data_IF_784942379044
#
_entry.id   IF_784942379044
#
_cell.length_a   1.000
_cell.length_b   1.000
_cell.length_c   1.000
_cell.angle_alpha   90.00
_cell.angle_beta   90.00
_cell.angle_gamma   90.00
#
_symmetry.space_group_name_H-M   'P 1'
#
loop_
_entity.id
_entity.type
_entity.pdbx_description
1 polymer ?
#
# COMPACT_ATOMS: atom_id res chain seq x y z
N UNK A 1 0.25 15.79 -4.06
CA UNK A 1 -0.03 14.59 -3.12
C UNK A 1 -0.89 13.84 -4.16
N UNK A 2 -2.19 14.57 -4.17
CA UNK A 2 -3.15 14.01 -5.22
C UNK A 2 -3.05 13.64 -6.45
N UNK A 3 -2.11 14.15 -7.51
CA UNK A 3 -1.01 13.43 -8.33
C UNK A 3 -0.42 12.20 -8.40
N UNK A 4 0.04 12.16 -7.02
CA UNK A 4 1.20 10.69 -7.39
C UNK A 4 0.31 9.83 -6.86
N UNK A 5 -0.91 9.94 -5.71
CA UNK A 5 -1.68 8.84 -5.40
C UNK A 5 -2.70 8.40 -6.59
N UNK A 6 -3.19 9.30 -7.81
CA UNK A 6 -3.84 9.05 -8.60
C UNK A 6 -3.02 8.24 -9.84
N UNK A 7 -1.45 8.63 -10.08
CA UNK A 7 -0.84 7.58 -10.49
C UNK A 7 -0.53 6.39 -10.15
N UNK A 8 -0.41 6.03 -8.90
CA UNK A 8 -0.35 5.00 -8.22
C UNK A 8 -1.28 4.05 -8.37
N UNK A 9 -2.30 4.82 -8.02
CA UNK A 9 -3.86 3.74 -8.24
C UNK A 9 -4.05 3.61 -9.84
N UNK A 10 -3.60 3.97 -10.94
CA UNK A 10 -2.95 3.70 -12.48
C UNK A 10 -2.61 2.44 -12.79
N UNK A 11 -2.31 1.48 -11.83
CA UNK A 11 -1.03 0.42 -11.87
C UNK A 11 -1.53 -1.05 -12.82
N UNK A 12 -0.78 -1.56 -13.95
CA UNK A 12 -0.99 -2.66 -13.94
C UNK A 12 -1.51 -3.51 -13.02
N UNK A 13 -1.28 -4.28 -12.06
CA UNK A 13 -1.81 -4.98 -11.07
C UNK A 13 -2.90 -4.46 -10.55
N UNK A 14 -3.50 -3.19 -10.82
CA UNK A 14 -5.41 -2.45 -10.01
C UNK A 14 -5.77 -2.89 -11.53
N UNK A 15 -5.45 -3.01 -13.20
CA UNK A 15 -6.30 -3.45 -13.71
C UNK A 15 -6.01 -4.96 -13.60
N UNK A 16 -5.35 -5.91 -13.89
CA UNK A 16 -5.34 -7.62 -13.85
C UNK A 16 -6.24 -7.94 -12.30
N UNK A 17 -6.37 -7.18 -11.28
CA UNK A 17 -6.69 -7.51 -9.67
C UNK A 17 -8.76 -7.10 -10.26
N UNK A 18 -8.67 -6.39 -11.04
CA UNK A 18 -9.99 -5.63 -11.29
C UNK A 18 -10.31 -6.83 -12.46
N UNK A 19 -9.54 -7.13 -13.05
CA UNK A 19 -10.16 -8.38 -14.19
C UNK A 19 -10.70 -9.34 -13.64
N UNK A 20 -9.64 -9.86 -12.42
CA UNK A 20 -9.98 -11.10 -11.93
C UNK A 20 -11.14 -11.09 -10.97
N UNK A 21 -11.54 -9.98 -10.43
CA UNK A 21 -12.61 -9.66 -9.83
C UNK A 21 -14.28 -9.29 -10.25
N UNK A 22 -14.06 -8.84 -11.63
CA UNK A 22 -14.75 -7.87 -12.34
C UNK A 22 -15.91 -9.50 -13.09
N UNK A 23 -15.50 -10.82 -13.18
CA UNK A 23 -16.62 -12.31 -13.39
C UNK A 23 -17.50 -12.75 -12.09
N UNK A 24 -16.92 -12.33 -11.24
CA UNK A 24 -17.81 -12.84 -9.96
C UNK A 24 -18.48 -11.90 -9.06
N UNK A 25 -18.38 -10.35 -9.37
CA UNK A 25 -18.99 -9.69 -8.29
C UNK A 25 -20.11 -8.38 -9.23
N UNK A 26 -19.78 -8.56 -10.51
CA UNK A 26 -21.01 -7.23 -10.98
C UNK A 26 -20.30 -6.19 -11.02
N UNK A 27 -20.83 -5.06 -11.26
CA UNK A 27 -20.99 -3.63 -11.42
C UNK A 27 -20.90 -2.80 -10.06
N UNK A 28 -22.27 -3.48 -9.69
CA UNK A 28 -22.09 -3.10 -8.29
C UNK A 28 -21.77 -3.43 -7.14
N UNK A 29 -21.48 -4.56 -7.30
CA UNK A 29 -20.00 -5.57 -6.19
C UNK A 29 -18.83 -4.82 -6.11
N UNK A 30 -18.75 -5.03 -7.25
CA UNK A 30 -17.18 -4.44 -8.10
C UNK A 30 -17.09 -2.77 -6.98
N UNK A 31 -18.03 -1.95 -7.40
CA UNK A 31 -18.14 -0.75 -6.69
C UNK A 31 -17.59 -0.29 -5.48
N UNK A 32 -18.53 -1.36 -4.43
CA UNK A 32 -19.10 -1.44 -3.53
C UNK A 32 -17.35 -2.07 -2.88
N UNK A 33 -17.03 -2.94 -3.36
CA UNK A 33 -15.83 -3.54 -3.05
C UNK A 33 -14.57 -2.64 -3.25
N UNK A 34 -14.47 -1.92 -4.40
CA UNK A 34 -13.42 -0.48 -4.38
C UNK A 34 -13.61 0.54 -3.38
N UNK A 35 -14.94 1.05 -3.25
CA UNK A 35 -14.93 1.61 -2.31
C UNK A 35 -14.64 1.40 -0.96
N UNK A 36 -15.13 -0.15 -0.25
CA UNK A 36 -14.87 -0.07 1.05
C UNK A 36 -13.23 -0.55 0.87
N UNK A 37 -12.64 -1.10 0.02
CA UNK A 37 -11.19 -1.19 -0.04
C UNK A 37 -10.70 0.17 0.16
N UNK A 38 -10.80 1.20 -0.46
CA UNK A 38 -10.36 2.67 -0.49
C UNK A 38 -10.80 3.13 0.91
N UNK A 39 -11.61 2.79 1.78
CA UNK A 39 -12.02 3.33 2.88
C UNK A 39 -11.56 2.83 3.91
N UNK A 40 -10.71 1.49 4.06
CA UNK A 40 -10.11 0.71 4.98
C UNK A 40 -8.43 1.33 4.60
N UNK A 41 -8.56 1.43 3.35
CA UNK A 41 -6.75 1.61 2.88
C UNK A 41 -6.26 3.06 3.32
N UNK A 42 -7.23 3.56 3.06
CA UNK A 42 -7.22 5.34 2.99
C UNK A 42 -7.05 5.70 5.04
N UNK A 43 -7.80 4.89 5.80
CA UNK A 43 -7.61 4.75 7.15
C UNK A 43 -6.42 4.57 7.61
N UNK A 44 -6.02 3.41 6.82
CA UNK A 44 -4.70 2.91 7.67
C UNK A 44 -3.87 3.62 7.06
N UNK A 45 -3.83 4.55 5.79
CA UNK A 45 -2.53 5.27 5.56
C UNK A 45 -2.54 7.05 6.13
N UNK A 46 -3.75 7.30 6.67
CA UNK A 46 -4.03 8.31 7.45
C UNK A 46 -3.25 8.19 8.37
N UNK A 47 -3.87 7.25 9.01
CA UNK A 47 -3.34 6.34 10.93
C UNK A 47 -1.48 6.47 10.90
N UNK A 48 -1.08 6.02 9.85
CA UNK A 48 0.46 6.36 9.80
C UNK A 48 0.98 7.01 9.27
N UNK A 49 0.45 8.16 8.68
CA UNK A 49 0.60 9.60 7.97
C UNK A 49 0.88 10.62 9.25
N UNK A 50 -0.49 10.36 10.17
CA UNK A 50 -0.18 10.84 11.37
C UNK A 50 1.05 10.74 12.12
N UNK A 51 1.31 9.39 12.46
CA UNK A 51 2.86 8.94 13.25
C UNK A 51 3.49 9.90 12.65
N UNK A 52 3.91 9.67 11.21
CA UNK A 52 4.60 10.17 10.05
C UNK A 52 5.00 11.82 10.32
N UNK A 53 3.98 12.54 10.09
CA UNK A 53 3.90 14.09 10.32
C UNK A 53 4.43 14.38 12.03
N UNK A 54 3.40 13.58 13.50
CA UNK A 54 4.20 14.03 14.34
C UNK A 54 5.44 13.76 14.89
N UNK A 55 5.99 12.46 14.24
CA UNK A 55 7.52 12.21 14.46
C UNK A 55 8.52 12.69 13.26
N UNK A 56 8.05 13.24 12.53
CA UNK A 56 9.24 13.66 11.05
C UNK A 56 9.81 12.36 10.84
N UNK A 57 9.74 11.01 11.34
CA UNK A 57 10.79 9.87 11.05
C UNK A 57 10.20 9.01 9.28
N UNK A 58 11.08 8.91 8.91
CA UNK A 58 11.05 8.02 7.76
C UNK A 58 10.22 6.81 8.33
N UNK A 59 9.43 5.88 7.48
CA UNK A 59 8.86 4.72 7.82
C UNK A 59 9.69 3.87 8.37
N UNK A 60 10.85 3.40 8.30
CA UNK A 60 12.03 2.78 8.75
C UNK A 60 12.43 3.00 10.06
N UNK A 61 12.68 4.73 10.31
CA UNK A 61 12.96 5.11 11.40
C UNK A 61 11.54 4.69 12.44
N UNK A 62 10.83 4.64 12.05
CA UNK A 62 9.57 4.95 12.78
C UNK A 62 9.26 2.90 13.55
N UNK A 63 9.65 2.02 12.27
CA UNK A 63 9.44 0.90 12.57
C UNK A 63 10.73 0.29 13.53
N UNK A 64 12.13 1.19 13.71
CA UNK A 64 12.89 0.82 14.63
C UNK A 64 12.63 1.14 15.76
N UNK A 65 11.56 2.40 16.57
CA UNK A 65 10.98 2.75 17.32
C UNK A 65 9.96 1.76 18.62
N UNK A 66 9.38 0.60 17.34
CA UNK A 66 8.88 -0.16 18.07
C UNK A 66 9.04 -1.79 18.14
N UNK A 67 10.09 -1.99 17.03
CA UNK A 67 10.67 -3.34 16.60
C UNK A 67 12.06 -3.59 17.51
N UNK A 68 12.54 -2.26 17.79
CA UNK A 68 14.01 -1.91 17.89
C UNK A 68 15.00 -2.18 16.65
N UNK A 69 16.21 -1.80 16.85
CA UNK A 69 17.28 -2.00 15.28
C UNK A 69 17.44 -3.39 15.01
N UNK A 70 17.35 -4.73 15.93
CA UNK A 70 17.73 -5.96 14.90
C UNK A 70 15.60 -6.67 14.75
N UNK A 71 14.83 -5.76 15.06
CA UNK A 71 13.37 -6.30 14.96
C UNK A 71 13.05 -5.91 13.84
N UNK A 72 14.02 -4.44 13.43
CA UNK A 72 13.12 -3.61 11.95
C UNK A 72 14.08 -4.35 10.95
N UNK A 73 15.51 -5.41 11.12
CA UNK A 73 15.95 -5.65 10.05
C UNK A 73 14.59 -6.65 8.89
N UNK A 74 13.67 -7.58 10.04
CA UNK A 74 12.89 -8.19 9.23
C UNK A 74 12.24 -7.36 8.50
N UNK A 75 11.39 -6.81 8.66
CA UNK A 75 10.60 -5.80 7.26
C UNK A 75 11.33 -4.89 6.55
N UNK A 76 12.81 -4.45 6.71
CA UNK A 76 13.36 -4.58 5.54
C UNK A 76 13.87 -5.22 4.60
N UNK A 77 14.82 -6.29 5.17
CA UNK A 77 14.95 -7.51 4.06
C UNK A 77 13.31 -7.89 3.24
N UNK A 78 12.45 -7.64 4.01
CA UNK A 78 10.92 -8.30 3.20
C UNK A 78 10.57 -6.93 2.18
N UNK A 79 10.95 -5.51 2.24
CA UNK A 79 10.78 -4.08 2.13
C UNK A 79 11.03 -4.35 0.83
N UNK A 80 12.80 -4.64 0.54
CA UNK A 80 13.41 -4.68 -0.59
C UNK A 80 13.23 -6.18 -1.24
N UNK A 81 13.18 -7.27 -1.11
CA UNK A 81 12.19 -8.25 -1.45
C UNK A 81 10.89 -8.18 -1.99
N UNK A 82 10.26 -7.19 -1.56
CA UNK A 82 8.83 -6.22 -2.21
C UNK A 82 9.52 -5.47 -3.43
N UNK A 83 10.56 -5.18 -3.46
CA UNK A 83 10.59 -3.73 -4.35
C UNK A 83 11.12 -4.41 -5.93
N UNK A 84 12.09 -5.94 -5.26
CA UNK A 84 12.33 -6.30 -6.28
C UNK A 84 11.39 -7.10 -7.49
N UNK A 85 10.71 -7.87 -6.39
CA UNK A 85 9.02 -8.20 -6.99
C UNK A 85 8.61 -7.30 -7.91
N UNK A 86 8.10 -6.61 -7.07
CA UNK A 86 7.54 -5.22 -7.64
C UNK A 86 8.23 -4.63 -9.11
N UNK A 87 9.46 -4.22 -8.92
CA UNK A 87 10.50 -3.83 -10.08
C UNK A 87 10.21 -5.00 -11.11
N UNK A 88 10.43 -6.10 -11.01
CA UNK A 88 10.04 -7.36 -12.13
C UNK A 88 8.47 -7.50 -12.59
N UNK A 89 7.27 -7.11 -12.05
CA UNK A 89 6.68 -7.01 -12.25
C UNK A 89 6.24 -5.92 -13.79
N UNK A 90 6.79 -4.62 -12.79
CA UNK A 90 6.62 -3.18 -13.97
C UNK A 90 7.69 -3.16 -14.94
N UNK A 91 8.58 -3.94 -15.16
CA UNK A 91 9.49 -3.53 -15.86
C UNK A 91 9.21 -4.68 -17.46
#
# INVERSE_FOLDING_TARGET
LFSLWFSLGVGLMVLQTGALLAPGLGLSGSLLAIFLGTLVGVALLASVGVIGSDTGLSSMAALKLSLGSRGAMLPAVLNVLQLIGWGSFEI
#
